data_IF_269508149159
#
_entry.id   IF_269508149159
#
_cell.length_a   1.000
_cell.length_b   1.000
_cell.length_c   1.000
_cell.angle_alpha   90.00
_cell.angle_beta   90.00
_cell.angle_gamma   90.00
#
_symmetry.space_group_name_H-M   'P 1'
#
loop_
_entity.id
_entity.type
_entity.pdbx_description
1 polymer ?
#
# COMPACT_ATOMS: atom_id res chain seq x y z
N UNK A 1 -26.33 39.53 30.89
CA UNK A 1 -27.67 38.66 30.67
C UNK A 1 -27.72 38.72 28.76
N UNK A 2 -26.69 39.06 28.21
CA UNK A 2 -26.93 39.09 26.75
C UNK A 2 -26.16 37.89 26.01
N UNK A 3 -25.75 36.86 27.26
CA UNK A 3 -24.83 35.50 26.53
C UNK A 3 -25.64 34.54 26.52
N UNK A 4 -27.19 34.17 26.94
CA UNK A 4 -28.36 33.08 27.43
C UNK A 4 -29.12 33.20 25.90
N UNK A 5 -29.27 34.14 25.31
CA UNK A 5 -30.02 33.81 24.28
C UNK A 5 -29.36 33.72 22.92
N UNK A 6 -28.16 33.82 22.97
CA UNK A 6 -27.42 32.90 21.23
C UNK A 6 -27.91 31.30 21.54
N UNK A 7 -28.12 30.80 22.57
CA UNK A 7 -28.04 29.39 22.31
C UNK A 7 -28.63 28.66 22.06
N UNK A 8 -30.45 29.17 22.57
CA UNK A 8 -31.80 28.81 22.35
C UNK A 8 -32.11 28.76 20.76
N UNK A 9 -31.75 29.37 20.01
CA UNK A 9 -32.09 29.88 18.71
C UNK A 9 -31.51 28.92 17.58
N UNK A 10 -30.12 28.34 17.76
CA UNK A 10 -29.32 27.78 16.99
C UNK A 10 -30.33 26.27 17.07
N UNK A 11 -30.24 25.52 18.48
CA UNK A 11 -31.06 24.59 18.68
C UNK A 11 -32.45 24.55 17.98
N UNK A 12 -33.20 24.83 17.93
CA UNK A 12 -34.38 25.32 17.26
C UNK A 12 -34.36 24.95 15.63
N UNK A 13 -33.31 25.94 15.24
CA UNK A 13 -33.27 25.35 13.54
C UNK A 13 -32.49 24.20 13.19
N UNK A 14 -31.65 23.70 14.04
CA UNK A 14 -31.27 22.55 13.73
C UNK A 14 -32.03 21.21 14.26
N UNK A 15 -32.70 21.70 15.29
CA UNK A 15 -34.16 20.72 15.05
C UNK A 15 -35.58 19.96 13.87
N UNK A 16 -35.43 21.65 13.38
CA UNK A 16 -36.71 21.96 12.17
C UNK A 16 -35.83 21.03 11.06
N UNK A 17 -34.88 21.61 10.42
CA UNK A 17 -33.60 20.72 9.93
C UNK A 17 -33.72 19.57 9.74
N UNK A 18 -33.56 18.71 10.96
CA UNK A 18 -33.14 17.32 10.67
C UNK A 18 -34.45 16.74 10.65
N UNK A 19 -35.65 16.75 11.19
CA UNK A 19 -36.96 17.17 10.87
C UNK A 19 -37.50 16.76 9.17
N UNK A 20 -37.03 17.82 8.78
CA UNK A 20 -37.27 18.25 7.40
C UNK A 20 -36.25 16.98 6.49
N UNK A 21 -35.52 16.56 7.31
CA UNK A 21 -34.61 15.27 6.10
C UNK A 21 -34.54 14.33 6.31
N UNK A 22 -35.75 13.95 8.00
CA UNK A 22 -35.86 12.92 8.10
C UNK A 22 -37.34 11.98 7.31
N UNK A 23 -38.34 13.50 6.90
CA UNK A 23 -39.05 12.98 6.11
C UNK A 23 -39.15 12.80 4.35
N UNK A 24 -37.63 13.04 4.09
CA UNK A 24 -37.45 12.96 2.47
C UNK A 24 -36.97 11.35 3.07
N UNK A 25 -36.77 10.58 3.95
CA UNK A 25 -36.23 9.58 3.98
C UNK A 25 -37.52 8.50 3.51
N UNK A 26 -38.43 8.93 4.25
CA UNK A 26 -40.00 7.76 4.04
C UNK A 26 -40.40 7.93 3.05
N UNK A 27 -40.13 8.85 2.18
CA UNK A 27 -40.70 9.47 0.86
C UNK A 27 -40.12 8.15 -0.63
N UNK A 28 -39.16 7.74 -0.15
CA UNK A 28 -38.42 7.06 -1.47
C UNK A 28 -38.55 5.64 -1.52
N UNK A 29 -39.70 5.17 -2.40
CA UNK A 29 -39.71 3.88 -2.76
C UNK A 29 -39.06 2.67 -2.54
N UNK A 30 -38.63 1.71 -2.28
CA UNK A 30 -37.16 0.39 -2.11
C UNK A 30 -36.80 0.67 -3.52
N UNK A 31 -35.68 0.06 -4.17
CA UNK A 31 -35.51 -0.36 -5.31
C UNK A 31 -35.77 -1.79 -5.48
N UNK A 32 -36.56 -2.16 -6.58
CA UNK A 32 -37.17 -3.30 -6.50
C UNK A 32 -36.29 -4.29 -7.74
N UNK A 33 -35.70 -5.30 -7.48
CA UNK A 33 -34.69 -6.19 -8.38
C UNK A 33 -35.50 -5.94 -9.91
N UNK A 34 -35.53 -4.96 -10.72
CA UNK A 34 -36.01 -5.96 -12.39
C UNK A 34 -35.22 -4.55 -12.92
N UNK A 35 -33.71 -4.70 -13.34
CA UNK A 35 -33.57 -4.21 -14.34
C UNK A 35 -32.04 -4.57 -15.19
N UNK A 36 -32.22 -6.13 -15.18
CA UNK A 36 -31.43 -6.68 -15.49
C UNK A 36 -31.50 -7.50 -16.75
N UNK A 37 -32.25 -6.73 -18.13
CA UNK A 37 -32.69 -7.05 -19.53
C UNK A 37 -32.90 -5.83 -20.38
N UNK A 38 -32.49 -4.56 -19.97
CA UNK A 38 -32.33 -3.46 -20.96
C UNK A 38 -30.77 -2.99 -21.49
N UNK A 39 -30.19 -3.89 -21.63
CA UNK A 39 -28.90 -3.05 -22.83
C UNK A 39 -28.52 -3.87 -23.80
N UNK A 40 -29.73 -4.94 -24.52
CA UNK A 40 -29.45 -5.72 -25.80
C UNK A 40 -29.81 -4.58 -26.91
N UNK A 41 -29.01 -4.27 -27.90
CA UNK A 41 -28.90 -3.66 -28.86
C UNK A 41 -28.84 -1.87 -28.62
N UNK A 42 -27.29 -2.12 -29.01
CA UNK A 42 -26.75 -1.28 -30.39
C UNK A 42 -25.64 -1.40 -31.04
N UNK A 43 -25.17 -1.18 -31.81
CA UNK A 43 -24.13 -1.86 -32.52
C UNK A 43 -22.86 -1.73 -32.76
N UNK A 44 -21.90 -2.19 -33.36
CA UNK A 44 -20.71 -2.97 -33.36
C UNK A 44 -19.75 -1.33 -33.55
N UNK A 45 -18.99 -0.85 -32.86
CA UNK A 45 -17.77 0.36 -33.16
C UNK A 45 -16.58 -0.02 -32.75
N UNK A 46 -15.31 -0.80 -33.79
CA UNK A 46 -14.30 -1.11 -33.43
C UNK A 46 -13.79 -0.10 -32.67
N UNK A 47 -12.91 0.08 -31.15
CA UNK A 47 -11.83 0.83 -30.89
C UNK A 47 -11.27 0.28 -29.52
N UNK A 48 -10.20 0.30 -29.76
CA UNK A 48 -9.23 -1.04 -28.52
C UNK A 48 -9.05 0.18 -26.99
N UNK A 49 -9.81 -0.61 -26.36
CA UNK A 49 -9.36 -0.18 -24.76
C UNK A 49 -9.92 -1.01 -23.75
N UNK A 50 -8.88 -2.26 -23.61
CA UNK A 50 -9.32 -3.12 -22.12
C UNK A 50 -8.74 -3.14 -21.30
N UNK A 51 -8.18 -2.00 -20.76
CA UNK A 51 -7.01 -1.31 -19.72
C UNK A 51 -7.88 -0.99 -18.25
N UNK A 52 -8.90 0.16 -18.74
CA UNK A 52 -9.15 1.22 -18.17
C UNK A 52 -10.31 0.68 -16.83
N UNK A 53 -11.45 -0.56 -17.78
CA UNK A 53 -12.57 -0.98 -16.81
C UNK A 53 -11.63 -2.28 -15.65
N UNK A 54 -10.83 -2.81 -16.34
CA UNK A 54 -10.02 -3.64 -15.46
C UNK A 54 -9.91 -3.03 -13.95
N UNK A 55 -8.83 -2.02 -14.04
CA UNK A 55 -8.63 -1.24 -13.03
C UNK A 55 -10.39 -0.61 -12.09
N UNK A 56 -11.12 -0.18 -12.68
CA UNK A 56 -11.79 -0.09 -12.01
C UNK A 56 -12.99 -0.96 -11.12
N UNK A 57 -13.17 -1.93 -11.80
CA UNK A 57 -13.42 -3.64 -11.43
C UNK A 57 -12.82 -3.53 -10.50
N UNK A 58 -11.16 -4.08 -10.42
CA UNK A 58 -10.71 -3.96 -9.41
C UNK A 58 -10.67 -3.13 -8.01
N UNK A 59 -10.50 -1.74 -8.22
CA UNK A 59 -10.66 -1.06 -7.31
C UNK A 59 -12.25 -1.00 -7.10
N UNK A 60 -13.48 -0.89 -7.77
CA UNK A 60 -14.43 -1.34 -6.95
C UNK A 60 -14.84 -2.58 -6.24
N UNK A 61 -14.13 -3.46 -6.47
CA UNK A 61 -14.27 -5.57 -5.79
C UNK A 61 -13.65 -4.96 -4.63
N UNK A 62 -12.53 -4.71 -4.63
CA UNK A 62 -11.76 -4.07 -3.47
C UNK A 62 -12.71 -3.13 -2.84
N UNK A 63 -12.42 -2.05 -2.71
CA UNK A 63 -13.69 -0.99 -1.73
C UNK A 63 -14.83 -1.82 -1.61
N UNK A 64 -15.47 -3.02 -2.34
CA UNK A 64 -16.63 -3.35 -1.68
C UNK A 64 -16.37 -4.80 -0.79
N UNK A 65 -15.14 -4.94 -0.73
CA UNK A 65 -14.32 -6.21 0.06
C UNK A 65 -14.27 -5.35 1.46
N UNK A 66 -13.35 -4.00 0.98
CA UNK A 66 -13.19 -3.32 2.12
C UNK A 66 -14.36 -3.29 3.09
N UNK A 67 -15.31 -2.62 2.97
CA UNK A 67 -16.70 -2.08 3.53
C UNK A 67 -17.39 -3.34 3.70
N UNK A 68 -17.46 -4.14 3.09
CA UNK A 68 -17.97 -5.52 3.60
C UNK A 68 -17.31 -6.03 4.94
N UNK A 69 -16.22 -6.23 4.87
CA UNK A 69 -15.20 -6.56 5.92
C UNK A 69 -15.29 -5.64 7.09
N UNK A 70 -15.18 -4.32 7.00
CA UNK A 70 -15.65 -3.10 7.57
C UNK A 70 -16.69 -3.23 8.61
N UNK A 71 -17.79 -3.56 7.79
CA UNK A 71 -19.22 -3.23 8.04
C UNK A 71 -19.31 -4.65 9.13
N UNK A 72 -18.85 -5.90 8.49
CA UNK A 72 -19.05 -6.86 10.01
C UNK A 72 -18.06 -6.13 11.08
N UNK A 73 -17.21 -5.57 10.68
CA UNK A 73 -16.26 -5.60 12.43
C UNK A 73 -16.93 -3.84 13.39
N UNK A 74 -17.72 -3.42 12.10
CA UNK A 74 -18.58 -2.23 12.89
C UNK A 74 -19.51 -2.94 13.98
N UNK A 75 -19.71 -4.14 13.34
CA UNK A 75 -20.97 -5.00 14.30
C UNK A 75 -20.56 -5.78 15.22
N UNK A 76 -19.33 -6.23 15.16
CA UNK A 76 -18.52 -7.34 16.08
C UNK A 76 -18.02 -6.13 17.14
N UNK A 77 -17.70 -4.88 16.78
CA UNK A 77 -17.12 -4.43 18.23
C UNK A 77 -18.13 -3.44 18.98
N UNK A 78 -19.69 -3.39 18.91
CA UNK A 78 -20.36 -3.15 19.70
C UNK A 78 -20.55 -3.60 20.60
N UNK A 79 -19.65 -4.86 21.52
CA UNK A 79 -19.40 -5.62 22.14
C UNK A 79 -18.85 -4.43 23.32
N UNK A 80 -18.95 -3.90 24.13
CA UNK A 80 -18.10 -3.14 25.44
C UNK A 80 -17.04 -4.08 25.32
N UNK A 81 -15.94 -3.19 25.59
CA UNK A 81 -14.81 -3.23 26.43
C UNK A 81 -13.76 -1.52 26.36
N UNK A 82 -13.58 -1.19 27.43
CA UNK A 82 -12.39 0.16 27.56
C UNK A 82 -11.33 0.06 26.66
N UNK A 83 -11.46 0.78 26.21
CA UNK A 83 -9.96 1.68 25.52
C UNK A 83 -8.99 1.57 26.69
N UNK A 84 -8.54 0.56 26.69
CA UNK A 84 -6.89 0.78 28.08
C UNK A 84 -6.25 1.64 27.17
N UNK A 85 -5.84 2.85 27.71
CA UNK A 85 -4.74 3.27 27.60
C UNK A 85 -3.00 2.74 28.05
N UNK A 86 -2.92 2.01 26.89
CA UNK A 86 -1.50 0.92 27.48
C UNK A 86 -0.20 2.03 27.40
N UNK A 87 0.21 2.47 28.49
CA UNK A 87 1.31 2.87 29.07
C UNK A 87 1.70 1.53 29.72
N UNK A 88 2.03 0.33 29.14
CA UNK A 88 2.93 -0.36 29.56
C UNK A 88 4.63 -0.25 28.80
N UNK A 89 5.48 -0.49 29.92
CA UNK A 89 7.02 -0.19 28.95
C UNK A 89 6.89 -1.60 28.30
N UNK A 90 7.88 -1.46 26.99
CA UNK A 90 8.15 -2.45 25.98
C UNK A 90 9.14 -3.96 27.44
N UNK A 91 8.00 -4.94 27.88
CA UNK A 91 8.41 -5.69 28.40
C UNK A 91 9.22 -6.51 27.39
N UNK A 92 10.74 -7.05 27.38
CA UNK A 92 11.02 -7.83 26.69
C UNK A 92 11.44 -9.25 27.38
N UNK A 93 10.19 -9.71 28.60
CA UNK A 93 10.41 -10.93 28.52
C UNK A 93 9.54 -11.89 27.96
N UNK A 94 9.80 -12.57 27.38
CA UNK A 94 8.58 -13.63 26.99
C UNK A 94 9.35 -14.39 25.75
N UNK A 95 9.42 -15.77 27.13
CA UNK A 95 9.49 -17.11 26.73
C UNK A 95 10.32 -17.67 24.78
N UNK A 96 11.81 -17.63 25.25
CA UNK A 96 12.48 -18.49 24.44
C UNK A 96 12.37 -19.89 23.56
N UNK A 97 12.05 -19.86 22.62
CA UNK A 97 11.74 -21.27 21.91
C UNK A 97 10.55 -21.96 20.93
N UNK A 98 9.42 -20.69 20.73
CA UNK A 98 8.28 -20.89 20.12
C UNK A 98 8.60 -19.86 18.44
N UNK A 99 8.50 -20.59 17.21
CA UNK A 99 8.15 -20.34 16.35
C UNK A 99 7.12 -18.75 16.28
N UNK A 100 7.00 -18.20 15.72
CA UNK A 100 5.65 -16.44 15.59
C UNK A 100 4.85 -17.22 14.97
N UNK A 101 4.74 -18.28 14.01
CA UNK A 101 3.57 -18.52 13.52
C UNK A 101 3.15 -19.49 14.75
N UNK A 102 3.20 -19.94 15.57
CA UNK A 102 2.28 -20.94 16.75
C UNK A 102 1.69 -19.96 17.38
N UNK A 103 1.92 -18.60 17.41
CA UNK A 103 1.43 -17.90 18.63
C UNK A 103 0.49 -16.18 18.04
N UNK A 104 0.18 -17.24 16.79
CA UNK A 104 -0.54 -15.88 15.76
C UNK A 104 -2.03 -15.76 16.62
N UNK A 105 -2.48 -15.11 17.10
CA UNK A 105 -4.06 -14.55 17.57
C UNK A 105 -4.72 -14.54 16.48
N UNK A 106 -5.99 -14.89 16.23
CA UNK A 106 -6.74 -14.40 14.90
C UNK A 106 -6.77 -13.25 14.24
N UNK A 107 -7.06 -12.00 15.20
CA UNK A 107 -6.71 -10.89 14.92
C UNK A 107 -5.36 -10.31 14.35
N UNK A 108 -4.35 -11.04 14.45
CA UNK A 108 -2.96 -10.53 13.40
C UNK A 108 -2.99 -11.21 12.42
N UNK A 109 -3.35 -12.47 12.40
CA UNK A 109 -3.71 -12.85 10.88
C UNK A 109 -4.87 -12.39 9.97
N UNK A 110 -5.95 -11.74 10.58
CA UNK A 110 -6.51 -11.07 9.79
C UNK A 110 -6.24 -9.30 9.21
N UNK A 111 -4.95 -8.95 10.13
CA UNK A 111 -4.20 -7.72 10.04
C UNK A 111 -3.71 -8.32 8.80
N UNK A 112 -2.26 -8.90 9.28
CA UNK A 112 -1.81 -9.16 7.63
C UNK A 112 -2.30 -9.93 6.67
N UNK A 113 -3.34 -10.40 6.70
CA UNK A 113 -4.44 -10.56 5.99
C UNK A 113 -4.42 -9.47 4.92
N UNK A 114 -4.91 -8.21 5.61
CA UNK A 114 -5.05 -7.13 4.72
C UNK A 114 -4.41 -6.66 3.82
N UNK A 115 -2.74 -6.50 5.18
CA UNK A 115 -1.74 -5.44 4.25
C UNK A 115 -1.36 -6.52 3.41
N UNK A 116 -1.24 -8.11 2.99
CA UNK A 116 -0.82 -8.43 1.88
C UNK A 116 -1.67 -8.03 0.60
N UNK A 117 -3.53 -8.27 0.94
CA UNK A 117 -4.20 -7.83 -0.47
C UNK A 117 -3.62 -6.39 -0.70
N UNK A 118 -4.00 -5.29 0.29
CA UNK A 118 -3.40 -4.38 -0.18
C UNK A 118 -2.53 -4.31 -0.94
N UNK A 119 -0.97 -5.03 -0.55
CA UNK A 119 -0.02 -4.95 -1.57
C UNK A 119 -0.14 -5.30 -2.67
N UNK A 120 -0.55 -6.39 -2.58
CA UNK A 120 -1.05 -7.17 -3.82
C UNK A 120 -1.98 -6.66 -5.27
N UNK A 121 -2.87 -5.34 -4.73
CA UNK A 121 -3.46 -4.56 -5.19
C UNK A 121 -2.63 -3.12 -5.77
N UNK A 122 -1.47 -2.60 -4.51
CA UNK A 122 -0.93 -1.21 -5.16
C UNK A 122 -0.14 -2.35 -6.25
N UNK A 123 0.59 -3.55 -6.13
CA UNK A 123 1.24 -3.98 -7.45
C UNK A 123 0.66 -3.79 -8.76
N UNK A 124 -1.01 -4.19 -8.67
CA UNK A 124 -1.57 -4.53 -9.75
C UNK A 124 -1.44 -2.81 -10.48
N UNK A 125 -2.14 -1.94 -9.34
CA UNK A 125 -1.86 -0.18 -9.59
C UNK A 125 -0.47 -0.06 -10.37
N UNK A 126 0.50 -0.51 -9.47
CA UNK A 126 1.88 0.23 -10.56
C UNK A 126 2.06 -0.37 -11.76
N UNK A 127 2.11 -1.49 -11.74
CA UNK A 127 1.72 -2.57 -13.28
C UNK A 127 0.86 -1.17 -14.39
N UNK A 128 -0.53 -0.89 -13.65
CA UNK A 128 -1.41 -0.44 -14.58
C UNK A 128 -0.50 1.05 -15.00
N UNK A 129 -0.05 1.63 -13.97
CA UNK A 129 0.39 3.33 -14.20
C UNK A 129 1.92 2.68 -14.90
N UNK A 130 2.47 1.89 -14.91
CA UNK A 130 3.53 1.81 -15.90
C UNK A 130 3.11 1.64 -17.61
N UNK A 131 2.21 0.96 -17.53
CA UNK A 131 1.80 0.55 -18.47
C UNK A 131 0.77 1.68 -19.41
N UNK A 132 0.15 2.94 -18.80
CA UNK A 132 -0.29 3.93 -18.89
C UNK A 132 0.65 5.31 -19.03
N UNK A 133 1.88 5.10 -19.09
CA UNK A 133 2.68 5.60 -19.08
C UNK A 133 3.16 5.60 -20.44
N UNK A 134 3.66 3.70 -21.03
CA UNK A 134 4.27 3.41 -21.98
C UNK A 134 3.35 3.72 -23.29
N UNK A 135 1.64 3.32 -22.63
CA UNK A 135 0.75 2.97 -23.76
C UNK A 135 0.13 4.68 -24.21
N UNK A 136 0.11 5.39 -23.25
CA UNK A 136 -0.47 6.43 -23.82
C UNK A 136 0.57 7.56 -23.93
N UNK A 137 0.12 8.71 -25.42
CA UNK A 137 1.15 9.71 -25.40
C UNK A 137 1.57 10.11 -24.51
N UNK A 138 1.15 10.18 -23.26
CA UNK A 138 1.92 10.84 -21.99
C UNK A 138 3.28 10.83 -21.50
N UNK A 139 3.70 9.44 -21.74
CA UNK A 139 5.33 8.97 -22.28
C UNK A 139 6.07 10.06 -22.74
N UNK A 140 5.28 10.29 -23.71
CA UNK A 140 6.05 11.34 -24.38
C UNK A 140 6.12 13.31 -24.43
N UNK A 141 4.88 13.31 -23.43
CA UNK A 141 4.47 15.25 -23.40
C UNK A 141 4.80 15.25 -21.98
N UNK A 142 4.88 14.08 -20.64
CA UNK A 142 5.45 13.99 -19.25
C UNK A 142 6.64 13.35 -19.55
N UNK A 143 8.28 14.18 -18.90
CA UNK A 143 9.11 13.59 -18.93
C UNK A 143 9.12 12.54 -17.47
N UNK A 144 9.67 11.59 -17.57
CA UNK A 144 9.59 10.03 -16.72
C UNK A 144 10.11 10.99 -15.43
N UNK A 145 10.75 12.16 -15.38
CA UNK A 145 11.25 12.37 -13.27
C UNK A 145 10.48 13.14 -12.81
N UNK A 146 8.92 13.28 -13.88
CA UNK A 146 7.83 14.19 -13.03
C UNK A 146 6.78 13.12 -11.85
N UNK A 147 6.68 11.96 -12.21
CA UNK A 147 6.48 11.17 -11.71
C UNK A 147 6.51 10.97 -10.36
N UNK A 148 8.33 10.25 -10.37
CA UNK A 148 9.46 10.32 -8.92
C UNK A 148 8.62 11.60 -8.38
N UNK A 149 9.33 12.58 -8.77
CA UNK A 149 8.66 13.73 -7.70
C UNK A 149 7.29 14.52 -6.83
N UNK A 150 6.23 13.24 -8.38
CA UNK A 150 5.11 13.55 -7.80
C UNK A 150 4.12 12.79 -6.81
N UNK A 151 5.61 11.45 -6.72
CA UNK A 151 5.07 10.38 -5.63
C UNK A 151 5.53 10.60 -4.19
N UNK A 152 6.59 11.88 -3.98
CA UNK A 152 6.47 11.90 -2.96
C UNK A 152 5.56 13.05 -2.29
N UNK A 153 4.81 13.64 -3.12
CA UNK A 153 3.77 14.12 -2.40
C UNK A 153 2.91 13.35 -1.51
N UNK A 154 2.39 12.72 -1.86
CA UNK A 154 1.41 11.17 -1.09
C UNK A 154 2.11 10.61 -0.13
N UNK A 155 3.40 10.42 -0.38
CA UNK A 155 4.18 9.91 0.61
C UNK A 155 4.39 10.60 1.98
N UNK A 156 4.95 11.80 1.75
CA UNK A 156 4.88 12.99 2.50
C UNK A 156 3.54 13.46 3.06
N UNK A 157 2.54 13.63 2.55
CA UNK A 157 1.51 13.42 3.22
C UNK A 157 0.69 12.38 4.32
N UNK A 158 1.23 11.22 3.72
CA UNK A 158 1.23 10.01 4.64
C UNK A 158 2.13 10.33 5.97
N UNK A 159 3.18 10.12 5.42
CA UNK A 159 4.11 10.37 6.70
C UNK A 159 4.02 11.23 7.57
N UNK A 160 3.84 12.66 7.47
CA UNK A 160 4.39 14.23 8.39
C UNK A 160 2.39 14.33 8.62
N UNK A 161 1.27 14.10 7.74
CA UNK A 161 0.18 14.22 7.98
C UNK A 161 -0.71 13.22 7.96
N UNK A 162 -0.87 11.82 8.79
CA UNK A 162 -1.97 10.95 8.67
C UNK A 162 -3.06 11.41 8.42
N UNK A 163 -3.90 11.33 7.24
CA UNK A 163 -5.44 11.84 7.45
C UNK A 163 -6.60 10.86 8.70
N UNK A 164 -7.22 11.34 9.07
CA UNK A 164 -8.29 10.84 10.16
C UNK A 164 -8.84 9.95 9.34
N UNK A 165 -9.42 10.50 7.85
CA UNK A 165 -10.24 9.34 6.81
C UNK A 165 -9.22 8.15 6.25
N UNK A 166 -10.09 6.81 7.15
CA UNK A 166 -9.53 5.80 6.43
C UNK A 166 -9.41 5.97 4.57
N UNK A 167 -10.56 6.14 4.04
CA UNK A 167 -10.50 6.24 2.48
C UNK A 167 -9.62 7.33 2.20
N UNK A 168 -9.41 8.07 2.67
CA UNK A 168 -8.88 9.13 2.38
C UNK A 168 -6.77 8.69 2.35
N UNK A 169 -6.63 7.72 3.28
CA UNK A 169 -5.16 7.33 3.95
C UNK A 169 -4.52 6.54 2.12
N UNK A 170 -6.54 5.38 1.85
CA UNK A 170 -5.93 4.88 0.87
C UNK A 170 -6.00 5.03 -0.13
N UNK A 171 -7.10 6.01 -0.95
CA UNK A 171 -7.11 7.07 -1.85
C UNK A 171 -5.25 7.62 -2.24
N UNK A 172 -4.68 7.88 -1.23
CA UNK A 172 -3.05 8.37 -1.36
C UNK A 172 -2.03 7.24 -1.24
N UNK A 173 -2.37 6.18 -0.81
CA UNK A 173 -1.51 5.01 -1.13
C UNK A 173 -1.96 4.62 -2.64
N UNK A 174 -2.62 4.69 -3.15
CA UNK A 174 -2.58 4.22 -4.22
C UNK A 174 -2.57 4.96 -6.07
N UNK A 175 -2.88 6.01 -5.08
CA UNK A 175 -2.14 7.06 -5.96
C UNK A 175 -0.61 7.77 -5.85
N UNK A 176 -0.13 7.06 -4.55
CA UNK A 176 1.46 6.74 -4.95
C UNK A 176 1.81 5.86 -5.45
N UNK A 177 1.28 4.45 -5.31
CA UNK A 177 1.84 3.35 -6.00
C UNK A 177 1.44 3.35 -7.58
N UNK A 178 0.68 4.19 -8.02
CA UNK A 178 0.21 4.23 -9.51
C UNK A 178 1.22 5.27 -9.46
N UNK A 179 1.86 6.15 -9.12
CA UNK A 179 2.90 7.18 -9.29
C UNK A 179 4.33 6.99 -9.88
N UNK A 180 4.66 5.78 -8.61
CA UNK A 180 5.91 4.99 -8.36
C UNK A 180 5.67 3.94 -9.70
N UNK A 181 4.51 3.40 -10.15
CA UNK A 181 4.36 2.66 -11.43
C UNK A 181 4.77 3.30 -12.33
N UNK A 182 4.31 4.74 -12.61
CA UNK A 182 4.76 5.73 -13.78
C UNK A 182 6.09 5.87 -14.13
N UNK A 183 6.74 6.18 -12.66
CA UNK A 183 8.46 6.19 -12.68
C UNK A 183 9.05 5.10 -12.72
N UNK A 184 8.67 3.85 -13.06
CA UNK A 184 9.59 2.94 -13.36
C UNK A 184 9.57 2.29 -14.14
N UNK A 185 8.27 2.89 -15.14
CA UNK A 185 8.02 3.08 -16.68
C UNK A 185 9.21 2.76 -17.87
N UNK A 186 10.25 3.49 -17.94
CA UNK A 186 10.98 3.28 -18.68
C UNK A 186 11.84 2.20 -18.39
N UNK A 187 11.72 1.76 -17.21
CA UNK A 187 12.74 0.28 -17.16
C UNK A 187 12.03 -0.81 -16.88
N UNK A 188 10.82 -0.57 -17.00
CA UNK A 188 9.60 -1.94 -17.47
C UNK A 188 10.05 -1.89 -19.09
N UNK A 189 9.86 -0.76 -20.10
CA UNK A 189 10.14 -0.54 -21.15
C UNK A 189 11.43 -1.61 -21.67
N UNK A 190 12.60 -1.05 -21.67
CA UNK A 190 13.66 -1.46 -21.37
C UNK A 190 13.98 -3.32 -21.26
N UNK A 191 13.35 -3.40 -20.00
CA UNK A 191 13.12 -5.06 -19.89
C UNK A 191 12.16 -5.63 -20.46
N UNK A 192 10.78 -4.93 -20.82
CA UNK A 192 10.31 -5.65 -21.94
C UNK A 192 10.85 -6.01 -23.49
N UNK A 193 11.63 -4.84 -23.78
CA UNK A 193 11.91 -5.07 -24.96
C UNK A 193 13.13 -6.42 -25.37
N UNK A 194 13.43 -6.85 -23.67
CA UNK A 194 14.48 -7.66 -23.78
C UNK A 194 13.80 -9.29 -23.91
N UNK A 195 12.37 -9.27 -23.24
CA UNK A 195 11.55 -10.19 -22.61
C UNK A 195 11.76 -10.69 -21.55
N UNK A 196 12.66 -9.94 -20.14
CA UNK A 196 13.01 -10.31 -19.00
C UNK A 196 12.02 -9.69 -18.13
N UNK A 197 11.22 -8.98 -18.36
CA UNK A 197 9.74 -8.50 -17.49
C UNK A 197 9.32 -9.28 -16.50
N UNK A 198 8.81 -10.67 -17.05
CA UNK A 198 8.03 -11.78 -16.19
C UNK A 198 8.88 -12.87 -15.88
N UNK A 199 10.25 -12.34 -15.83
CA UNK A 199 11.24 -13.24 -15.09
C UNK A 199 11.71 -11.92 -13.56
N UNK A 200 11.71 -11.24 -13.92
CA UNK A 200 12.16 -9.86 -13.21
C UNK A 200 10.82 -10.04 -11.69
N UNK A 201 9.08 -10.48 -12.24
CA UNK A 201 8.58 -10.07 -11.51
C UNK A 201 8.50 -11.67 -10.72
N UNK A 202 8.60 -11.99 -10.88
CA UNK A 202 8.23 -13.96 -10.37
C UNK A 202 9.86 -13.95 -9.53
N UNK A 203 10.76 -13.19 -9.69
CA UNK A 203 12.02 -13.57 -8.96
C UNK A 203 11.85 -12.37 -7.75
N UNK A 204 11.36 -11.53 -8.05
CA UNK A 204 10.82 -10.41 -7.02
C UNK A 204 9.73 -11.09 -6.14
N UNK A 205 8.63 -11.65 -6.56
CA UNK A 205 7.59 -11.88 -5.61
C UNK A 205 8.24 -13.92 -4.70
N UNK A 206 9.05 -14.07 -5.45
CA UNK A 206 10.19 -15.36 -4.69
C UNK A 206 11.37 -15.06 -3.72
N UNK A 207 11.54 -13.69 -4.23
CA UNK A 207 12.47 -13.33 -2.71
C UNK A 207 11.81 -12.71 -1.90
N UNK A 208 10.65 -11.77 -2.15
CA UNK A 208 9.61 -11.14 -1.29
C UNK A 208 9.16 -12.05 -0.44
N UNK A 209 8.11 -12.69 -0.69
CA UNK A 209 7.72 -14.26 -0.27
C UNK A 209 8.92 -15.26 0.59
N UNK A 210 9.69 -15.41 0.24
CA UNK A 210 10.79 -16.56 0.77
C UNK A 210 11.00 -15.71 1.53
N UNK A 211 11.86 -14.21 2.11
CA UNK A 211 11.77 -13.36 2.83
C UNK A 211 11.13 -13.39 3.83
N UNK A 212 9.89 -12.62 3.61
CA UNK A 212 8.19 -12.82 4.42
C UNK A 212 8.13 -13.79 4.96
N UNK A 213 8.10 -14.84 4.40
CA UNK A 213 7.98 -16.16 5.48
C UNK A 213 8.94 -16.59 6.38
N UNK A 214 10.10 -16.77 5.77
CA UNK A 214 11.43 -17.45 6.85
C UNK A 214 11.23 -15.89 7.89
N UNK A 215 10.96 -15.01 7.97
CA UNK A 215 10.71 -13.97 9.00
C UNK A 215 9.00 -14.34 9.64
N UNK A 216 8.00 -14.90 9.43
CA UNK A 216 6.99 -15.86 9.77
C UNK A 216 7.81 -16.75 10.63
N UNK A 217 8.69 -17.57 10.06
CA UNK A 217 9.25 -19.03 10.91
C UNK A 217 10.17 -18.50 11.66
N UNK A 218 10.71 -17.33 11.83
CA UNK A 218 11.80 -16.69 12.75
C UNK A 218 11.38 -16.46 14.37
N UNK A 219 12.28 -16.59 14.98
CA UNK A 219 12.04 -16.63 16.50
C UNK A 219 11.72 -14.77 16.69
N UNK A 220 11.05 -14.73 17.61
CA UNK A 220 10.08 -13.37 17.81
C UNK A 220 10.90 -12.14 18.39
N UNK A 221 10.79 -11.08 17.77
CA UNK A 221 11.57 -9.63 18.01
C UNK A 221 13.10 -9.73 17.88
N UNK A 222 14.12 -10.98 17.45
CA UNK A 222 15.21 -10.96 17.12
C UNK A 222 15.35 -10.13 16.12
N UNK A 223 14.83 -9.37 14.76
CA UNK A 223 14.95 -8.39 13.64
C UNK A 223 14.58 -7.34 13.82
N UNK A 224 13.66 -7.56 15.00
CA UNK A 224 13.34 -5.48 14.88
C UNK A 224 14.88 -4.69 15.78
N UNK A 225 15.31 -5.38 16.55
CA UNK A 225 17.09 -4.65 17.20
C UNK A 225 17.77 -4.40 15.59
N UNK A 226 17.37 -5.16 14.41
CA UNK A 226 18.17 -5.18 13.06
C UNK A 226 17.53 -3.41 12.49
N UNK A 227 16.49 -3.18 12.91
CA UNK A 227 16.11 -1.41 12.21
C UNK A 227 17.22 -0.44 12.04
N UNK A 228 17.65 -0.15 13.42
CA UNK A 228 18.53 0.67 13.36
C UNK A 228 19.61 0.15 12.54
N UNK A 229 20.71 -0.66 12.40
CA UNK A 229 21.90 -0.34 11.49
C UNK A 229 21.09 -0.55 10.12
N UNK A 230 19.92 -1.50 9.91
CA UNK A 230 19.97 -1.48 8.04
C UNK A 230 19.42 -0.34 7.69
N UNK A 231 18.77 0.59 8.71
CA UNK A 231 18.17 2.61 8.19
C UNK A 231 19.56 3.08 8.10
N UNK A 232 20.63 2.92 9.01
CA UNK A 232 22.15 3.28 8.41
C UNK A 232 22.44 2.52 7.26
N UNK A 233 22.57 1.44 7.17
CA UNK A 233 22.80 1.14 5.82
C UNK A 233 22.25 1.73 4.72
N UNK A 234 20.71 1.77 4.94
CA UNK A 234 20.04 2.26 3.62
C UNK A 234 20.98 3.60 3.34
N UNK A 235 20.92 4.85 4.25
CA UNK A 235 21.66 5.68 4.01
C UNK A 235 22.85 5.53 3.78
N UNK A 236 23.63 4.87 4.38
CA UNK A 236 25.29 4.64 3.59
C UNK A 236 24.88 4.23 2.21
N UNK A 237 23.79 3.65 1.81
CA UNK A 237 23.47 3.68 0.52
C UNK A 237 22.78 4.38 -0.88
N UNK A 238 22.40 4.91 0.09
CA UNK A 238 21.66 6.49 -0.47
C UNK A 238 23.20 7.41 -0.88
N UNK A 239 23.87 7.24 0.36
CA UNK A 239 25.29 7.95 0.19
C UNK A 239 26.29 7.63 -1.18
N UNK A 240 26.19 6.55 -0.98
CA UNK A 240 27.01 5.84 -2.32
C UNK A 240 26.49 6.05 -3.65
N UNK A 241 25.31 5.95 -3.63
CA UNK A 241 24.57 6.67 -4.89
C UNK A 241 24.38 7.63 -5.51
N UNK A 242 24.75 8.50 -4.63
CA UNK A 242 25.25 10.24 -4.53
C UNK A 242 26.32 10.18 -4.99
N UNK A 243 27.28 9.56 -4.31
CA UNK A 243 28.67 9.65 -4.76
C UNK A 243 29.22 9.11 -6.06
N UNK A 244 28.42 8.26 -6.56
CA UNK A 244 28.39 7.25 -7.61
C UNK A 244 28.12 8.50 -8.88
N UNK A 245 27.12 8.88 -8.26
CA UNK A 245 26.92 10.41 -9.39
C UNK A 245 28.05 10.81 -9.98
N UNK A 246 29.00 11.68 -8.79
CA UNK A 246 29.93 12.44 -9.47
C UNK A 246 30.97 11.48 -10.07
N UNK A 247 31.49 10.04 -9.49
CA UNK A 247 32.50 9.59 -9.72
C UNK A 247 31.93 8.00 -10.10
N UNK A 248 31.52 7.54 -11.33
CA UNK A 248 30.66 6.45 -11.99
C UNK A 248 32.09 5.27 -11.61
N UNK A 249 31.49 4.62 -10.85
CA UNK A 249 32.79 3.53 -11.02
C UNK A 249 31.92 1.88 -11.05
N UNK A 250 32.36 1.16 -11.74
CA UNK A 250 31.66 -0.12 -12.16
C UNK A 250 31.24 -0.54 -10.36
N UNK A 251 32.45 -0.90 -9.56
CA UNK A 251 32.28 -1.29 -8.82
C UNK A 251 31.26 -0.74 -7.73
N UNK A 252 31.38 0.48 -7.61
CA UNK A 252 29.94 1.19 -6.74
C UNK A 252 28.72 0.84 -7.48
N UNK A 253 28.66 1.10 -8.87
CA UNK A 253 27.67 0.30 -9.72
C UNK A 253 27.11 -1.07 -8.72
N UNK A 254 27.85 -2.15 -9.47
CA UNK A 254 27.70 -3.19 -8.58
C UNK A 254 27.45 -3.28 -7.11
N UNK A 255 27.99 -2.88 -6.51
CA UNK A 255 27.53 -3.00 -5.03
C UNK A 255 26.11 -2.03 -4.49
N UNK A 256 25.89 -1.10 -5.37
CA UNK A 256 24.45 -0.26 -5.40
C UNK A 256 23.56 -1.27 -5.69
N UNK A 257 23.68 -2.35 -6.98
CA UNK A 257 22.60 -3.54 -7.18
C UNK A 257 22.59 -4.21 -6.54
N UNK A 258 23.77 -4.94 -6.44
CA UNK A 258 23.73 -6.13 -5.44
C UNK A 258 23.39 -5.98 -3.82
N UNK A 259 23.97 -5.03 -3.47
CA UNK A 259 24.24 -5.12 -1.92
C UNK A 259 23.16 -4.02 -1.73
N UNK A 260 22.47 -3.29 -2.47
CA UNK A 260 21.11 -2.63 -1.92
C UNK A 260 20.17 -4.02 -2.43
N UNK A 261 20.38 -5.00 -3.46
CA UNK A 261 19.28 -5.91 -2.97
C UNK A 261 19.28 -6.85 -1.99
N UNK A 262 20.68 -7.27 -1.47
CA UNK A 262 20.68 -7.97 -0.26
C UNK A 262 20.00 -7.49 1.22
N UNK A 263 20.00 -5.79 1.36
CA UNK A 263 19.54 -5.09 2.23
C UNK A 263 18.54 -4.99 2.30
N UNK A 264 17.77 -4.68 0.65
CA UNK A 264 16.38 -4.79 1.20
C UNK A 264 15.34 -6.10 1.17
N UNK A 265 16.49 -7.48 0.68
CA UNK A 265 15.86 -8.55 0.97
C UNK A 265 15.33 -8.15 2.92
N UNK A 266 16.96 -8.44 3.01
CA UNK A 266 16.53 -8.16 4.66
C UNK A 266 15.77 -7.49 5.48
N UNK A 267 14.91 -5.96 4.56
CA UNK A 267 15.09 -5.04 5.25
C UNK A 267 12.96 -6.14 5.41
N UNK A 268 12.66 -7.02 4.18
CA UNK A 268 11.67 -7.05 3.71
C UNK A 268 11.29 -8.22 5.19
N UNK A 269 12.46 -9.10 5.88
CA UNK A 269 12.27 -9.77 6.95
C UNK A 269 11.64 -8.90 8.28
N UNK A 270 12.65 -7.59 8.50
CA UNK A 270 12.64 -7.07 9.69
C UNK A 270 11.46 -6.08 9.47
N UNK A 271 10.63 -5.94 8.17
CA UNK A 271 9.53 -5.01 8.38
C UNK A 271 8.35 -5.94 8.38
N UNK A 272 8.59 -7.15 7.81
CA UNK A 272 7.59 -8.60 8.59
C UNK A 272 7.23 -8.84 9.72
N UNK A 273 8.28 -8.64 10.45
CA UNK A 273 8.60 -8.58 11.81
C UNK A 273 7.84 -7.57 12.92
N UNK A 274 8.32 -6.61 12.30
CA UNK A 274 7.93 -5.29 12.41
C UNK A 274 6.29 -5.02 12.62
N UNK A 275 5.96 -5.58 11.50
CA UNK A 275 4.53 -5.38 11.23
C UNK A 275 3.41 -6.65 12.26
N UNK A 276 4.07 -7.83 12.36
CA UNK A 276 3.57 -8.46 13.52
C UNK A 276 3.27 -8.15 14.69
N UNK A 277 4.68 -7.76 15.02
CA UNK A 277 4.52 -6.94 16.50
C UNK A 277 3.54 -5.69 17.01
N UNK A 278 3.45 -4.78 15.70
CA UNK A 278 2.48 -3.48 15.99
C UNK A 278 0.86 -3.91 15.78
N UNK A 279 0.95 -5.09 14.82
CA UNK A 279 -0.50 -6.00 14.41
C UNK A 279 -1.17 -6.38 16.54
N UNK A 280 -0.08 -7.06 16.90
CA UNK A 280 0.09 -7.68 18.03
C UNK A 280 -0.14 -6.62 19.67
N UNK A 281 -0.08 -5.51 19.29
CA UNK A 281 -0.02 -4.63 20.18
C UNK A 281 -1.57 -3.72 19.93
N UNK A 282 -1.92 -4.14 18.76
CA UNK A 282 -3.06 -3.60 18.45
C UNK A 282 -3.44 -2.03 17.82
N UNK A 283 -1.66 -1.08 17.67
CA UNK A 283 -1.43 -0.29 16.90
C UNK A 283 -1.52 0.00 15.70
N UNK A 284 -1.41 -1.22 14.76
CA UNK A 284 -1.10 -1.56 13.91
C UNK A 284 -1.85 -0.99 12.65
N UNK A 285 -1.62 0.15 11.88
CA UNK A 285 -2.31 0.87 11.08
C UNK A 285 -2.03 0.15 9.72
N UNK A 286 -2.93 -0.85 8.77
CA UNK A 286 -2.85 -1.35 7.36
C UNK A 286 -2.27 -0.84 6.38
N UNK A 287 -2.85 0.42 6.18
CA UNK A 287 -2.10 0.90 5.39
C UNK A 287 -0.73 1.48 4.93
N UNK A 288 -0.34 1.96 6.31
CA UNK A 288 1.10 2.32 6.52
C UNK A 288 2.09 0.97 6.06
N UNK A 289 1.27 0.22 7.18
CA UNK A 289 2.18 -1.32 6.79
C UNK A 289 2.05 -1.77 5.21
N UNK A 290 1.28 -1.61 4.79
CA UNK A 290 1.22 -1.62 3.11
C UNK A 290 1.74 -1.14 2.23
N UNK A 291 2.30 -0.01 3.06
CA UNK A 291 2.55 1.23 2.26
C UNK A 291 4.52 0.87 2.52
N UNK A 292 4.90 0.11 3.47
CA UNK A 292 6.27 0.07 3.71
C UNK A 292 6.25 -1.32 2.86
N UNK A 293 5.54 -2.09 3.06
CA UNK A 293 6.05 -3.39 2.50
C UNK A 293 5.97 -3.00 0.81
N UNK A 294 5.08 -2.29 0.70
CA UNK A 294 5.07 -2.11 -1.20
C UNK A 294 6.59 -1.45 -1.78
N UNK A 295 6.89 -0.32 -0.99
CA UNK A 295 8.26 0.66 -1.24
C UNK A 295 9.26 -0.64 -0.99
N UNK A 296 9.27 -2.01 -0.14
CA UNK A 296 10.46 -3.05 -0.56
C UNK A 296 10.08 -4.07 -0.99
N UNK A 297 9.38 -3.90 -1.82
CA UNK A 297 9.44 -4.17 -3.12
C UNK A 297 9.10 -4.19 -4.09
N UNK A 298 9.22 -2.61 -4.61
CA UNK A 298 9.57 -1.98 -5.63
C UNK A 298 10.72 -1.87 -5.94
N UNK A 299 11.37 -1.32 -4.31
CA UNK A 299 13.04 -1.32 -4.26
C UNK A 299 13.46 -2.93 -4.95
N UNK A 300 13.28 -3.67 -4.85
CA UNK A 300 13.93 -5.56 -4.94
C UNK A 300 13.58 -5.50 -6.34
N UNK A 301 12.24 -4.97 -6.69
CA UNK A 301 11.82 -4.65 -8.69
C UNK A 301 13.11 -4.69 -9.27
N UNK A 302 13.03 -2.96 -9.00
CA UNK A 302 14.21 -2.35 -9.69
C UNK A 302 15.17 -2.63 -9.26
N UNK A 303 15.74 -3.07 -8.44
CA UNK A 303 17.24 -3.65 -8.69
C UNK A 303 17.36 -5.17 -9.71
N UNK A 304 16.62 -6.16 -9.12
CA UNK A 304 16.53 -7.38 -10.29
C UNK A 304 16.48 -7.10 -12.00
N UNK A 305 15.49 -6.00 -12.15
CA UNK A 305 15.06 -6.12 -13.29
C UNK A 305 16.12 -5.05 -14.15
N UNK A 306 17.40 -3.85 -13.21
CA UNK A 306 18.44 -3.66 -13.65
C UNK A 306 19.47 -4.70 -13.62
N UNK A 307 19.22 -5.98 -12.79
CA UNK A 307 20.53 -6.90 -13.20
C UNK A 307 19.93 -7.87 -14.74
N UNK A 308 18.51 -7.82 -14.40
CA UNK A 308 18.01 -8.68 -15.55
C UNK A 308 18.52 -8.35 -17.19
N UNK A 309 18.33 -6.94 -16.60
CA UNK A 309 18.26 -6.16 -18.00
C UNK A 309 19.95 -6.10 -18.51
N UNK A 310 21.01 -5.70 -17.33
CA UNK A 310 22.03 -5.77 -17.53
C UNK A 310 22.84 -7.10 -18.16
N UNK A 311 22.13 -8.24 -18.15
CA UNK A 311 22.85 -9.64 -17.78
C UNK A 311 23.39 -10.06 -19.37
N UNK A 312 22.13 -9.10 -20.55
CA UNK A 312 21.98 -9.67 -21.85
C UNK A 312 22.94 -8.89 -22.81
N UNK A 313 24.49 -9.10 -22.33
CA UNK A 313 25.53 -8.25 -23.21
C UNK A 313 26.37 -9.54 -23.56
#
# INVERSE_FOLDING_TARGET
MFQRMHSRVGATALASALRMQQNRLSSCPAPSLSAASACRNLPCGASTAPAATAASFALQSVLRGYTTATRAQQMRVQGRDSIQSQNTPMNWSGSSGGSQADSLTPFVRQHLARVYTLLGCACLTAGLGSFLMVATPMGRAIPYWLPMVGGFVPLLWLSFAPPANPSLKLCLFFSFALLEGMAIAPLVLMTSMKGVLTTSILLTAAVFGGFSAAAYLAPRASMVAWQGPLFGALIGMVAISLLNVFYPTAFAHSLILYGGLAIFSVMVAVDTQAMIERARCGAGDHVQDALQMFLNVINIFVRIAQIMGNMDR
#
